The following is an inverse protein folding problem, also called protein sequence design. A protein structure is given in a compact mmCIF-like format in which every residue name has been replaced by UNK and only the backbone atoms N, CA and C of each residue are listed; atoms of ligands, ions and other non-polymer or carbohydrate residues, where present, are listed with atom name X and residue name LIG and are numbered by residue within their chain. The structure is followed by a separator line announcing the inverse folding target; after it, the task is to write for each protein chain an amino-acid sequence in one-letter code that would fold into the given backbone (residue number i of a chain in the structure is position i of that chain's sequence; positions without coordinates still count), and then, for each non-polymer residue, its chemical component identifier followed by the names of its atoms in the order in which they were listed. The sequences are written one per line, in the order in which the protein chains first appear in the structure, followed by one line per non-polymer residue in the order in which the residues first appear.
data_IF_433289448708
#
_entry.id   IF_433289448708
#
_cell.length_a   1.000
_cell.length_b   1.000
_cell.length_c   1.000
_cell.angle_alpha   90.00
_cell.angle_beta   90.00
_cell.angle_gamma   90.00
#
_symmetry.space_group_name_H-M   'P 1'
#
loop_
_entity.id
_entity.type
_entity.pdbx_description
1 polymer ?
#
# COMPACT_ATOMS: atom_id res chain seq x y z
N UNK A 1 55.64 37.29 8.25
CA UNK A 1 55.66 35.80 9.07
C UNK A 1 54.04 35.39 8.28
N UNK A 2 54.38 34.76 6.54
CA UNK A 2 55.32 33.32 6.43
C UNK A 2 54.59 32.39 6.96
N UNK A 3 53.99 31.26 6.20
CA UNK A 3 53.27 30.11 6.76
C UNK A 3 52.66 29.12 5.42
N UNK A 4 52.98 29.48 4.41
CA UNK A 4 51.61 28.91 3.13
C UNK A 4 52.14 27.43 3.19
N UNK A 5 51.66 26.40 3.41
CA UNK A 5 51.68 24.77 3.19
C UNK A 5 51.30 24.77 1.98
N UNK A 6 52.32 24.46 0.80
CA UNK A 6 52.22 23.92 -0.15
C UNK A 6 52.18 22.07 -0.33
N UNK A 7 51.39 21.54 -0.49
CA UNK A 7 51.12 20.21 -0.63
C UNK A 7 51.50 19.30 -2.13
N UNK A 8 52.37 19.07 -2.48
CA UNK A 8 53.48 18.75 -3.46
C UNK A 8 52.43 17.66 -3.98
N UNK A 9 52.30 17.31 -5.16
CA UNK A 9 51.85 15.89 -5.72
C UNK A 9 53.23 15.19 -6.59
N UNK A 10 53.21 13.83 -6.17
CA UNK A 10 53.94 12.93 -6.69
C UNK A 10 54.00 12.55 -7.96
N UNK A 11 54.65 12.56 -9.08
CA UNK A 11 54.55 12.00 -10.40
C UNK A 11 54.49 10.81 -10.52
N UNK A 12 54.24 9.99 -11.52
CA UNK A 12 54.22 8.77 -12.39
C UNK A 12 55.77 8.24 -12.30
N UNK A 13 55.71 6.95 -12.00
CA UNK A 13 55.78 6.06 -13.70
C UNK A 13 55.39 4.72 -12.87
N UNK A 14 55.42 3.64 -14.45
CA UNK A 14 55.56 3.91 -15.63
C UNK A 14 54.88 3.17 -16.68
N UNK A 15 55.00 2.80 -18.06
CA UNK A 15 54.45 2.05 -18.91
C UNK A 15 55.17 0.74 -18.83
N UNK A 16 54.79 -0.53 -18.36
CA UNK A 16 54.98 -1.88 -18.87
C UNK A 16 53.99 -2.57 -19.33
N UNK A 17 54.53 -2.51 -20.67
CA UNK A 17 54.29 -3.50 -22.25
C UNK A 17 53.62 -4.99 -22.05
N UNK A 18 52.64 -5.42 -21.70
CA UNK A 18 52.32 -6.90 -21.86
C UNK A 18 52.08 -7.45 -23.17
N UNK A 19 52.66 -7.94 -23.95
CA UNK A 19 52.67 -8.62 -24.84
C UNK A 19 51.74 -9.92 -24.86
N UNK A 20 50.39 -9.85 -25.43
CA UNK A 20 49.08 -10.80 -25.36
C UNK A 20 49.40 -11.36 -26.73
N UNK A 21 49.78 -12.94 -26.36
CA UNK A 21 49.80 -13.76 -27.21
C UNK A 21 48.55 -14.24 -27.63
N UNK A 22 47.85 -13.98 -29.00
CA UNK A 22 46.61 -14.69 -29.88
C UNK A 22 46.45 -16.04 -29.59
N UNK A 23 45.90 -16.75 -28.43
CA UNK A 23 45.38 -18.45 -28.42
C UNK A 23 44.30 -18.43 -28.95
N UNK A 24 44.18 -18.82 -30.15
CA UNK A 24 42.69 -19.05 -31.01
C UNK A 24 42.15 -19.98 -30.51
N UNK A 25 41.54 -19.98 -29.23
CA UNK A 25 40.58 -21.36 -28.83
C UNK A 25 39.31 -21.50 -29.65
N UNK A 26 38.90 -22.00 -30.23
CA UNK A 26 37.57 -22.42 -30.81
C UNK A 26 36.64 -22.50 -29.34
N UNK A 27 35.73 -21.36 -29.24
CA UNK A 27 34.65 -21.61 -28.13
C UNK A 27 33.89 -23.06 -28.77
N UNK A 28 33.52 -24.01 -28.71
CA UNK A 28 31.91 -24.68 -29.37
C UNK A 28 31.30 -24.08 -28.45
N UNK A 29 30.39 -22.69 -28.66
CA UNK A 29 29.00 -21.93 -28.66
C UNK A 29 28.14 -23.42 -28.08
N UNK A 30 28.11 -23.98 -27.04
CA UNK A 30 26.76 -24.74 -26.94
C UNK A 30 25.64 -23.67 -26.93
N UNK A 31 24.41 -23.54 -27.22
CA UNK A 31 23.86 -23.27 -26.90
C UNK A 31 23.50 -23.12 -25.46
N UNK A 32 23.90 -21.70 -24.69
CA UNK A 32 23.36 -21.54 -23.52
C UNK A 32 21.32 -21.50 -23.72
N UNK A 33 21.22 -22.80 -23.37
CA UNK A 33 19.72 -22.61 -22.72
C UNK A 33 19.51 -21.83 -21.92
N UNK A 34 18.94 -20.56 -22.41
CA UNK A 34 18.58 -19.11 -21.25
C UNK A 34 17.51 -19.82 -20.53
N UNK A 35 18.24 -20.12 -18.97
CA UNK A 35 17.60 -20.46 -18.18
C UNK A 35 16.03 -20.15 -17.93
N UNK A 36 14.82 -20.36 -18.38
CA UNK A 36 13.85 -19.61 -17.87
C UNK A 36 13.66 -18.22 -16.90
N UNK A 37 13.96 -17.05 -17.31
CA UNK A 37 14.00 -16.03 -16.47
C UNK A 37 13.42 -16.56 -15.22
N UNK A 38 14.08 -16.27 -14.31
CA UNK A 38 13.59 -16.68 -12.91
C UNK A 38 11.65 -15.76 -12.80
N UNK A 39 10.82 -15.89 -12.57
CA UNK A 39 9.67 -14.99 -12.35
C UNK A 39 9.64 -14.74 -10.99
N UNK A 40 10.00 -13.05 -10.88
CA UNK A 40 9.98 -12.89 -9.57
C UNK A 40 9.48 -13.68 -8.80
N UNK A 41 8.01 -13.44 -9.03
CA UNK A 41 6.78 -14.24 -8.15
C UNK A 41 6.78 -15.35 -7.75
N UNK A 42 8.00 -16.35 -8.06
CA UNK A 42 8.28 -18.15 -7.77
C UNK A 42 9.14 -17.63 -6.12
N UNK A 43 9.25 -16.26 -5.38
CA UNK A 43 10.31 -16.29 -4.55
C UNK A 43 9.26 -15.39 -3.09
N UNK A 44 7.94 -14.88 -4.27
CA UNK A 44 6.98 -14.05 -3.07
C UNK A 44 5.89 -14.82 -2.74
N UNK A 45 6.24 -14.91 -0.90
CA UNK A 45 4.84 -15.34 -0.22
C UNK A 45 3.75 -14.36 0.18
N UNK A 46 2.67 -15.49 0.19
CA UNK A 46 1.19 -14.32 0.75
C UNK A 46 1.03 -15.59 1.79
N UNK A 47 0.64 -14.90 2.85
CA UNK A 47 0.32 -15.58 4.11
C UNK A 47 -1.46 -15.28 4.15
N UNK A 48 -2.39 -16.00 4.40
CA UNK A 48 -3.63 -15.43 4.41
C UNK A 48 -4.67 -16.35 6.04
N UNK A 49 -5.29 -16.30 6.46
CA UNK A 49 -6.62 -16.59 6.56
C UNK A 49 -7.51 -17.76 5.95
N UNK A 50 -8.13 -18.73 6.77
CA UNK A 50 -9.08 -19.88 5.88
C UNK A 50 -9.13 -20.77 6.99
N UNK A 51 -10.33 -21.25 7.58
CA UNK A 51 -10.68 -21.95 8.48
C UNK A 51 -10.05 -22.33 10.15
N UNK A 52 -9.89 -20.93 10.46
CA UNK A 52 -9.39 -20.95 11.97
C UNK A 52 -7.30 -21.17 12.12
N UNK A 53 -7.38 -21.25 11.03
CA UNK A 53 -5.76 -20.77 10.95
C UNK A 53 -5.19 -19.58 9.81
N UNK A 54 -3.46 -19.17 9.78
CA UNK A 54 -2.81 -18.67 9.12
C UNK A 54 -2.07 -19.58 8.28
N UNK A 55 -2.50 -19.24 7.17
CA UNK A 55 -1.67 -20.05 5.54
C UNK A 55 -0.69 -19.42 4.77
N UNK A 56 -0.05 -20.29 4.20
CA UNK A 56 0.85 -19.82 3.48
C UNK A 56 0.77 -19.98 2.03
N UNK A 57 1.08 -19.62 1.01
CA UNK A 57 1.14 -20.05 -0.05
C UNK A 57 2.09 -18.92 -1.24
N UNK A 58 2.24 -19.20 -2.48
CA UNK A 58 3.33 -18.54 -3.26
C UNK A 58 2.60 -17.55 -3.80
N UNK A 59 3.04 -16.47 -4.33
CA UNK A 59 2.05 -15.19 -4.57
C UNK A 59 1.52 -15.54 -6.00
N UNK A 60 1.89 -16.75 -6.98
CA UNK A 60 1.15 -17.19 -8.58
C UNK A 60 0.08 -17.80 -7.88
N UNK A 61 -0.44 -18.27 -6.90
CA UNK A 61 -1.72 -19.26 -6.18
C UNK A 61 -1.41 -20.93 -7.04
N UNK A 62 -0.03 -21.00 -7.30
CA UNK A 62 -0.43 -22.45 -8.18
C UNK A 62 0.30 -23.58 -7.42
N UNK A 63 1.15 -23.53 -6.70
CA UNK A 63 1.67 -24.22 -5.43
C UNK A 63 0.68 -24.68 -3.97
N UNK A 64 0.46 -25.83 -3.33
CA UNK A 64 -0.18 -25.69 -2.66
C UNK A 64 -0.33 -24.95 -1.38
N UNK A 65 -1.21 -24.64 -0.91
CA UNK A 65 -1.43 -23.95 0.42
C UNK A 65 -0.68 -24.34 1.54
N UNK A 66 0.19 -24.35 2.75
CA UNK A 66 0.54 -25.46 3.53
C UNK A 66 -0.12 -24.57 5.14
N UNK A 67 -0.52 -24.93 5.77
CA UNK A 67 -0.68 -24.49 7.54
C UNK A 67 0.59 -23.97 8.14
N UNK A 68 0.43 -22.44 8.39
CA UNK A 68 1.14 -21.71 9.49
C UNK A 68 1.32 -22.07 10.94
N UNK A 69 0.37 -21.44 11.09
CA UNK A 69 -0.25 -21.89 12.62
C UNK A 69 -1.37 -21.89 12.80
N UNK A 70 -2.04 -22.68 13.41
CA UNK A 70 -3.47 -22.65 14.21
C UNK A 70 -3.81 -21.47 14.89
N UNK A 71 -5.41 -20.87 14.62
CA UNK A 71 -5.41 -19.69 15.23
C UNK A 71 -6.01 -20.11 16.66
N UNK A 72 -5.86 -18.96 17.86
CA UNK A 72 -6.20 -19.45 19.12
C UNK A 72 -8.15 -19.40 19.11
N UNK A 73 -8.60 -21.05 19.54
CA UNK A 73 -9.80 -21.06 19.51
C UNK A 73 -10.56 -21.24 17.92
N UNK A 74 -10.06 -21.17 17.31
CA UNK A 74 -9.99 -21.47 15.84
C UNK A 74 -11.23 -20.48 15.43
N UNK A 75 -10.89 -19.09 16.13
CA UNK A 75 -11.01 -17.90 15.63
C UNK A 75 -11.03 -17.43 14.11
N UNK A 76 -11.69 -16.37 13.79
CA UNK A 76 -11.29 -16.14 12.75
C UNK A 76 -10.36 -14.18 12.57
N UNK A 77 -9.41 -15.00 11.85
CA UNK A 77 -8.71 -13.59 11.74
C UNK A 77 -9.11 -12.76 10.75
N UNK A 78 -9.25 -11.29 11.49
CA UNK A 78 -10.17 -9.81 11.02
C UNK A 78 -8.51 -9.21 10.23
N UNK A 79 -7.61 -8.82 10.58
CA UNK A 79 -6.46 -8.69 10.03
C UNK A 79 -5.49 -9.39 10.17
N UNK A 80 -4.51 -9.38 9.17
CA UNK A 80 -3.10 -9.66 9.01
C UNK A 80 -1.92 -8.84 8.89
N UNK A 81 -1.41 -8.61 9.28
CA UNK A 81 0.10 -7.40 9.16
C UNK A 81 1.22 -8.25 9.23
N UNK A 82 2.33 -7.10 8.29
CA UNK A 82 3.66 -7.39 8.71
C UNK A 82 4.63 -6.91 8.56
N UNK A 83 5.44 -6.11 9.02
CA UNK A 83 6.82 -5.02 9.21
C UNK A 83 7.34 -4.81 8.05
N UNK A 84 7.46 -3.71 7.53
CA UNK A 84 8.23 -3.41 6.18
C UNK A 84 9.71 -4.64 6.42
N UNK A 85 10.24 -4.80 7.18
CA UNK A 85 11.24 -5.79 7.41
C UNK A 85 10.67 -7.67 6.68
N UNK A 86 9.61 -7.51 7.37
CA UNK A 86 8.79 -9.39 7.17
C UNK A 86 9.27 -9.97 7.79
N UNK A 87 9.71 -9.60 9.24
CA UNK A 87 10.43 -10.22 9.74
C UNK A 87 8.77 -11.17 11.26
N UNK A 88 8.32 -10.22 11.25
CA UNK A 88 7.15 -10.87 12.03
C UNK A 88 5.57 -10.79 11.51
N UNK A 89 5.03 -11.46 11.85
CA UNK A 89 3.42 -11.58 11.66
C UNK A 89 2.40 -11.18 12.80
N UNK A 90 1.84 -10.51 12.53
CA UNK A 90 0.70 -9.27 13.65
C UNK A 90 -0.73 -10.02 13.11
N UNK A 91 -1.39 -10.23 13.91
CA UNK A 91 -3.04 -11.32 13.45
C UNK A 91 -3.75 -10.81 14.74
N UNK A 92 -5.21 -10.20 14.21
CA UNK A 92 -5.63 -9.64 15.12
C UNK A 92 -7.42 -10.98 14.61
N UNK A 93 -7.45 -11.52 15.98
CA UNK A 93 -8.40 -12.77 16.05
C UNK A 93 -9.22 -12.23 16.98
N UNK A 94 -10.82 -12.14 16.36
CA UNK A 94 -11.61 -11.73 17.05
C UNK A 94 -11.48 -9.90 18.16
N UNK A 95 -10.66 -9.77 17.90
CA UNK A 95 -10.66 -8.14 18.30
C UNK A 95 -8.93 -8.45 19.16
N UNK A 96 -8.67 -9.27 19.19
CA UNK A 96 -7.13 -9.73 20.02
C UNK A 96 -5.98 -9.84 19.05
N UNK A 97 -5.15 -9.05 19.49
CA UNK A 97 -4.28 -8.88 18.37
C UNK A 97 -2.77 -9.94 19.38
N UNK A 98 -2.18 -10.98 18.12
CA UNK A 98 -1.41 -11.62 18.63
C UNK A 98 0.36 -11.03 17.79
N UNK A 99 1.12 -11.72 17.99
CA UNK A 99 2.13 -11.81 16.66
C UNK A 99 3.22 -12.80 16.98
N UNK A 100 3.96 -13.47 15.85
CA UNK A 100 4.58 -14.24 15.87
C UNK A 100 6.32 -13.82 14.90
N UNK A 101 7.30 -14.56 15.18
CA UNK A 101 8.56 -14.73 13.94
C UNK A 101 7.89 -15.29 13.17
N UNK A 102 8.44 -14.47 11.79
CA UNK A 102 8.41 -15.75 10.64
C UNK A 102 9.51 -16.69 10.39
N UNK A 103 9.55 -17.24 11.48
CA UNK A 103 10.93 -18.65 11.28
C UNK A 103 9.90 -20.02 11.52
N UNK A 104 10.41 -21.21 11.22
CA UNK A 104 9.80 -22.35 11.04
C UNK A 104 9.32 -22.51 12.77
N UNK A 105 8.31 -23.07 12.81
CA UNK A 105 7.47 -23.38 14.33
C UNK A 105 7.38 -22.55 15.28
N UNK A 106 7.42 -21.38 14.57
CA UNK A 106 7.04 -20.48 15.43
C UNK A 106 5.41 -20.08 15.99
N UNK A 107 5.12 -20.14 17.15
CA UNK A 107 3.66 -20.12 17.98
C UNK A 107 3.91 -18.45 17.86
N UNK A 108 2.00 -18.16 17.90
CA UNK A 108 1.14 -16.84 18.02
C UNK A 108 1.60 -16.11 19.89
N UNK A 109 1.93 -15.50 19.92
CA UNK A 109 1.89 -14.51 21.22
C UNK A 109 1.16 -13.44 21.09
N UNK A 110 0.36 -13.30 22.47
CA UNK A 110 -0.94 -12.62 22.23
C UNK A 110 0.32 -10.87 22.34
N UNK A 111 -0.45 -9.75 22.04
CA UNK A 111 -0.39 -8.85 22.55
C UNK A 111 -1.15 -7.79 23.26
N UNK A 112 -0.26 -6.90 24.08
CA UNK A 112 -1.89 -6.20 25.30
C UNK A 112 -2.26 -5.12 24.66
N UNK A 113 -2.42 -5.37 23.09
CA UNK A 113 -3.15 -3.89 22.02
C UNK A 113 -4.59 -3.91 22.40
N UNK A 114 -5.50 -2.83 22.03
CA UNK A 114 -6.66 -3.01 22.14
C UNK A 114 -7.00 -2.06 21.26
N UNK A 115 -6.04 -1.89 19.78
CA UNK A 115 -6.46 -1.27 18.14
C UNK A 115 -5.32 -1.92 17.74
N UNK A 116 -5.37 -1.47 16.10
CA UNK A 116 -4.48 -1.85 15.33
C UNK A 116 -3.17 -1.63 15.78
N UNK A 117 -2.19 -2.92 15.81
CA UNK A 117 -0.40 -2.32 16.59
C UNK A 117 0.27 -1.23 14.70
N UNK A 118 0.87 -0.48 15.32
CA UNK A 118 1.93 -0.49 13.82
C UNK A 118 3.80 -0.91 14.33
N UNK A 119 3.52 -2.03 13.12
CA UNK A 119 4.99 -2.41 13.66
C UNK A 119 6.03 -1.54 13.31
N UNK A 120 7.09 -1.43 14.35
CA UNK A 120 8.63 -1.02 13.30
C UNK A 120 9.18 -1.36 11.98
N UNK A 121 9.71 -0.78 11.55
CA UNK A 121 10.28 -0.88 10.01
C UNK A 121 11.30 -2.44 10.50
N UNK A 122 12.07 -2.42 11.38
CA UNK A 122 12.87 -3.76 11.44
C UNK A 122 12.25 -4.69 12.54
N UNK A 123 11.02 -4.73 12.43
CA UNK A 123 10.45 -5.93 13.39
C UNK A 123 10.26 -5.90 14.43
N UNK A 124 11.32 -4.95 15.28
CA UNK A 124 11.35 -5.44 17.13
C UNK A 124 10.16 -4.92 17.87
N UNK A 125 9.53 -3.89 17.52
CA UNK A 125 8.92 -3.52 18.60
C UNK A 125 7.21 -3.29 17.87
N UNK A 126 6.25 -2.67 18.75
CA UNK A 126 5.39 -2.30 18.23
C UNK A 126 4.54 -1.17 18.78
N UNK A 127 4.19 -0.08 18.33
CA UNK A 127 3.33 0.92 18.29
C UNK A 127 1.55 0.20 18.12
N UNK A 128 0.90 0.71 19.70
CA UNK A 128 -0.19 0.22 19.56
C UNK A 128 -1.05 1.48 21.10
N UNK A 129 -2.19 1.39 21.08
CA UNK A 129 -3.05 1.60 22.06
C UNK A 129 -3.02 0.55 23.26
N UNK A 130 -2.89 0.48 24.36
CA UNK A 130 -2.91 -0.20 25.35
C UNK A 130 -4.19 -0.28 26.43
N UNK A 131 -4.53 -1.23 27.31
CA UNK A 131 -5.59 -0.96 28.23
C UNK A 131 -5.84 0.21 28.44
N UNK A 132 -5.18 1.10 29.00
CA UNK A 132 -5.23 2.66 29.43
C UNK A 132 -5.40 3.54 28.45
N UNK A 133 -6.09 3.23 27.35
CA UNK A 133 -6.18 4.61 26.36
C UNK A 133 -5.35 5.11 25.76
N UNK A 134 -3.69 4.92 26.45
CA UNK A 134 -2.32 5.52 26.08
C UNK A 134 -1.77 4.73 25.28
N UNK A 135 -1.03 5.06 24.32
CA UNK A 135 0.09 4.48 23.16
C UNK A 135 0.95 4.16 24.34
N UNK A 136 1.35 3.33 23.67
CA UNK A 136 2.84 2.46 23.99
C UNK A 136 3.38 1.83 22.86
N UNK A 137 4.69 1.74 23.10
CA UNK A 137 5.82 0.46 22.85
C UNK A 137 5.93 -0.40 23.09
N UNK A 138 5.58 -1.51 22.29
CA UNK A 138 5.55 -3.15 23.15
C UNK A 138 6.73 -3.79 22.15
N UNK A 139 8.16 -4.14 23.47
CA UNK A 139 9.37 -4.74 22.82
C UNK A 139 8.45 -6.33 22.37
N UNK A 140 8.68 -6.56 21.31
CA UNK A 140 8.34 -8.01 20.45
C UNK A 140 8.83 -8.96 20.82
N UNK A 141 9.85 -9.19 21.15
CA UNK A 141 10.90 -10.31 22.06
C UNK A 141 10.98 -10.48 23.48
N UNK A 142 10.80 -9.43 24.35
CA UNK A 142 10.70 -9.17 25.33
C UNK A 142 9.05 -8.96 26.41
N UNK A 143 7.96 -8.56 25.61
CA UNK A 143 7.08 -8.41 25.91
C UNK A 143 6.79 -6.88 26.49
N UNK A 144 7.98 -6.03 26.75
CA UNK A 144 8.04 -5.04 27.65
C UNK A 144 7.37 -3.90 26.66
N UNK A 145 6.47 -3.24 27.60
CA UNK A 145 5.15 -2.23 27.16
C UNK A 145 5.68 -0.90 27.70
N UNK A 146 6.37 -0.06 27.06
CA UNK A 146 6.47 1.28 27.40
C UNK A 146 5.54 2.43 27.11
N UNK A 147 4.78 3.15 28.01
CA UNK A 147 3.71 4.49 27.64
C UNK A 147 4.43 5.22 27.35
N UNK A 148 4.00 5.94 25.75
CA UNK A 148 4.49 7.46 25.59
C UNK A 148 3.95 8.09 26.30
N UNK A 149 4.80 9.03 26.90
CA UNK A 149 4.29 10.23 27.62
C UNK A 149 3.63 11.37 27.22
N UNK A 150 3.49 11.41 25.62
CA UNK A 150 2.02 11.88 25.24
C UNK A 150 1.26 11.45 24.82
N UNK A 151 -0.01 12.46 24.79
CA UNK A 151 -0.83 12.02 24.33
C UNK A 151 -1.18 12.59 22.86
N UNK A 152 -1.60 11.56 22.17
CA UNK A 152 -1.70 11.08 20.86
C UNK A 152 -2.59 10.10 20.17
N UNK A 153 -2.87 10.41 18.85
CA UNK A 153 -4.21 10.42 18.17
C UNK A 153 -3.20 9.34 17.03
N UNK A 154 -2.19 9.38 16.63
CA UNK A 154 -1.39 8.05 16.11
C UNK A 154 0.16 8.07 16.00
N UNK A 155 0.99 7.03 16.24
CA UNK A 155 2.26 7.33 16.31
C UNK A 155 2.63 5.55 15.74
N UNK A 156 3.78 5.85 15.43
CA UNK A 156 4.58 4.76 14.73
C UNK A 156 6.46 4.63 15.00
N UNK A 157 6.90 3.65 14.89
CA UNK A 157 8.22 3.92 14.88
C UNK A 157 9.14 3.77 13.61
N UNK A 158 9.75 4.59 13.00
CA UNK A 158 10.76 4.45 11.98
C UNK A 158 11.83 4.58 12.02
N UNK A 159 12.71 4.05 10.76
CA UNK A 159 13.92 3.96 10.81
C UNK A 159 14.34 2.54 11.97
N UNK A 160 15.77 2.27 11.75
CA UNK A 160 15.90 0.88 12.00
C UNK A 160 17.30 1.30 13.26
N UNK A 161 17.88 0.16 14.32
CA UNK A 161 18.49 0.25 15.25
C UNK A 161 18.66 1.63 15.84
N UNK A 162 19.65 2.09 15.99
CA UNK A 162 20.11 3.50 16.88
C UNK A 162 19.21 4.44 16.39
N UNK A 163 19.01 4.17 15.07
CA UNK A 163 18.18 5.50 14.34
C UNK A 163 16.86 5.37 14.29
N UNK A 164 16.01 5.00 15.25
CA UNK A 164 14.88 4.77 15.28
C UNK A 164 14.37 6.12 16.00
N UNK A 165 13.41 6.60 15.45
CA UNK A 165 12.44 8.05 15.72
C UNK A 165 10.87 7.37 16.15
N UNK A 166 10.71 7.81 16.95
CA UNK A 166 9.03 7.98 17.33
C UNK A 166 8.18 9.45 16.31
N UNK A 167 7.54 9.05 15.55
CA UNK A 167 6.64 9.80 14.76
C UNK A 167 5.14 9.70 14.91
N UNK A 168 4.83 10.88 15.89
CA UNK A 168 3.27 11.11 16.45
C UNK A 168 2.42 11.91 15.59
N UNK A 169 1.02 11.41 16.09
CA UNK A 169 0.45 12.71 15.60
C UNK A 169 -0.26 13.47 16.78
N UNK A 170 -0.74 14.83 17.18
CA UNK A 170 -1.41 15.22 18.32
C UNK A 170 -2.60 16.39 18.09
N UNK A 171 -3.22 17.09 18.48
CA UNK A 171 -4.26 18.04 17.97
C UNK A 171 -3.31 19.45 16.97
N UNK A 172 -2.08 19.04 17.59
CA UNK A 172 -1.12 20.39 17.45
C UNK A 172 -0.23 20.09 16.09
N UNK A 173 0.17 18.94 15.47
CA UNK A 173 0.68 18.54 14.46
C UNK A 173 1.22 17.04 14.51
N UNK A 174 2.18 16.93 13.50
CA UNK A 174 3.30 15.55 13.42
C UNK A 174 4.32 15.51 13.87
N UNK A 175 4.77 15.30 14.71
CA UNK A 175 5.94 15.38 15.50
C UNK A 175 6.57 13.85 15.26
N UNK A 176 8.69 14.17 16.04
CA UNK A 176 9.06 13.24 15.75
C UNK A 176 10.30 13.60 16.64
N UNK A 177 10.69 12.31 17.35
CA UNK A 177 11.64 12.62 18.38
C UNK A 177 12.59 11.12 18.65
N UNK A 178 13.86 10.72 18.94
CA UNK A 178 14.09 9.78 19.51
C UNK A 178 13.21 8.64 20.51
N UNK A 179 13.89 8.01 20.34
CA UNK A 179 12.84 7.41 21.31
C UNK A 179 13.64 7.03 22.38
N UNK A 180 14.19 7.54 22.62
CA UNK A 180 15.24 8.05 24.37
C UNK A 180 14.59 8.65 24.85
N UNK A 181 14.36 9.95 24.02
CA UNK A 181 14.32 11.55 24.33
C UNK A 181 13.28 12.50 23.35
N UNK A 182 12.04 11.98 24.09
CA UNK A 182 10.87 12.69 23.40
C UNK A 182 10.55 14.13 23.80
N UNK A 183 11.73 14.55 24.38
CA UNK A 183 12.07 16.24 24.70
C UNK A 183 12.49 16.82 23.66
N UNK A 184 13.39 16.61 22.39
CA UNK A 184 13.71 16.92 21.64
C UNK A 184 12.92 16.83 20.35
N UNK A 185 11.92 17.03 20.35
CA UNK A 185 10.20 16.71 19.16
C UNK A 185 10.81 17.89 18.23
N UNK A 186 10.88 17.63 16.96
CA UNK A 186 10.77 18.64 16.06
C UNK A 186 9.23 18.26 15.34
N UNK A 187 8.55 19.15 14.96
CA UNK A 187 7.41 19.78 13.78
C UNK A 187 7.52 18.93 12.25
N UNK A 188 7.09 18.01 12.21
CA UNK A 188 7.15 17.91 10.63
C UNK A 188 5.95 17.97 9.65
N UNK A 189 4.87 18.64 10.21
CA UNK A 189 3.45 18.84 9.34
C UNK A 189 2.66 19.18 10.26
N UNK A 190 1.39 19.69 9.80
CA UNK A 190 0.55 19.77 10.44
C UNK A 190 -0.60 18.44 10.56
N UNK A 191 -1.19 18.44 11.72
CA UNK A 191 -2.22 17.17 12.30
C UNK A 191 -3.65 16.67 10.69
N UNK A 192 -3.41 15.66 10.20
CA UNK A 192 -4.82 15.23 9.68
C UNK A 192 -5.84 15.80 10.47
N UNK A 193 -6.73 15.39 10.37
CA UNK A 193 -8.20 15.12 10.85
C UNK A 193 -8.24 13.63 10.96
N UNK A 194 -7.95 12.77 10.33
CA UNK A 194 -7.68 11.10 10.62
C UNK A 194 -6.67 10.68 9.71
N UNK A 195 -6.99 9.42 9.89
CA UNK A 195 -5.99 8.31 9.02
C UNK A 195 -4.75 8.22 8.42
N UNK A 196 -3.68 9.09 9.94
CA UNK A 196 -2.68 9.58 9.29
C UNK A 196 -2.08 8.20 9.05
N UNK A 197 -1.33 7.72 7.86
CA UNK A 197 -0.84 6.78 7.17
C UNK A 197 0.68 7.37 7.17
N UNK A 198 2.24 6.66 7.75
CA UNK A 198 3.46 7.41 7.63
C UNK A 198 4.20 5.96 6.59
N UNK A 199 4.78 6.66 5.54
CA UNK A 199 5.86 5.50 4.50
C UNK A 199 6.41 4.81 5.46
N UNK A 200 7.07 3.81 5.44
CA UNK A 200 8.44 3.08 5.97
C UNK A 200 9.73 3.75 6.41
N UNK A 201 9.93 4.69 5.28
CA UNK A 201 11.16 5.70 5.39
C UNK A 201 10.54 6.63 6.36
N UNK A 202 9.86 7.26 6.85
CA UNK A 202 9.42 8.35 7.70
C UNK A 202 9.17 9.55 6.73
N UNK A 203 9.37 9.66 5.77
CA UNK A 203 9.48 10.81 4.88
C UNK A 203 8.15 11.03 4.10
N UNK A 204 7.41 10.25 4.06
CA UNK A 204 6.02 10.94 3.88
C UNK A 204 4.91 9.98 4.47
N UNK A 205 3.98 11.20 4.25
CA UNK A 205 2.63 10.60 4.86
C UNK A 205 1.52 10.78 3.91
N UNK A 206 0.55 10.08 4.13
CA UNK A 206 -1.43 9.90 4.06
C UNK A 206 -1.70 10.50 5.23
N UNK A 207 -2.59 11.29 4.49
CA UNK A 207 -3.95 11.88 5.86
C UNK A 207 -4.89 12.33 5.33
N UNK A 208 -6.26 12.46 5.89
CA UNK A 208 -7.23 13.38 5.21
C UNK A 208 -7.48 14.11 6.11
N UNK A 209 -7.52 15.78 5.23
CA UNK A 209 -7.60 16.76 5.68
C UNK A 209 -8.93 17.42 4.95
N UNK A 210 -9.52 18.50 5.49
CA UNK A 210 -10.72 18.97 4.82
C UNK A 210 -10.33 19.49 3.39
N UNK A 211 -11.04 19.82 2.29
CA UNK A 211 -10.87 19.82 1.06
C UNK A 211 -12.25 20.23 0.49
N UNK A 212 -11.83 20.59 -1.10
CA UNK A 212 -13.35 20.97 -1.87
C UNK A 212 -13.30 19.86 -3.00
N UNK A 213 -14.11 19.31 -3.59
CA UNK A 213 -14.26 18.61 -4.87
C UNK A 213 -15.36 19.12 -5.32
N UNK A 214 -15.43 19.01 -6.90
CA UNK A 214 -16.96 19.51 -7.95
C UNK A 214 -17.94 18.89 -7.96
N UNK A 215 -18.75 18.84 -7.24
CA UNK A 215 -20.14 17.96 -7.59
C UNK A 215 -20.80 18.77 -8.83
N UNK A 216 -21.48 18.42 -9.74
CA UNK A 216 -22.42 18.88 -10.28
C UNK A 216 -21.53 20.72 -10.71
N UNK A 217 -20.80 20.76 -11.20
CA UNK A 217 -20.54 22.04 -10.82
C UNK A 217 -20.08 23.18 -9.81
N UNK A 218 -20.43 22.41 -8.90
CA UNK A 218 -20.48 23.04 -7.62
C UNK A 218 -19.25 22.94 -6.44
N UNK A 219 -18.80 23.61 -6.09
CA UNK A 219 -18.11 23.18 -5.19
C UNK A 219 -18.14 23.11 -3.68
N UNK A 220 -18.40 21.84 -3.51
CA UNK A 220 -18.70 21.34 -2.28
C UNK A 220 -17.61 20.98 -1.31
N UNK A 221 -17.54 21.15 0.15
CA UNK A 221 -16.72 20.65 1.17
C UNK A 221 -16.87 19.45 1.05
N UNK A 222 -15.29 18.68 1.53
CA UNK A 222 -15.20 17.25 1.64
C UNK A 222 -14.15 17.32 2.08
N UNK A 223 -13.92 15.74 2.83
CA UNK A 223 -12.70 15.40 3.23
C UNK A 223 -11.38 14.57 2.26
N UNK A 224 -10.68 14.77 1.86
CA UNK A 224 -10.11 14.34 0.92
C UNK A 224 -8.66 13.61 1.56
N UNK A 225 -8.19 12.54 1.05
CA UNK A 225 -6.76 11.88 0.80
C UNK A 225 -5.77 13.00 0.60
N UNK A 226 -4.57 13.47 1.19
CA UNK A 226 -3.80 13.64 0.99
C UNK A 226 -2.44 13.23 0.81
N UNK A 227 -1.52 13.21 0.13
CA UNK A 227 -0.01 13.04 0.09
C UNK A 227 1.05 14.40 0.88
N UNK A 228 1.92 14.08 1.20
CA UNK A 228 2.93 15.12 1.80
C UNK A 228 4.27 14.59 2.23
N UNK A 229 5.36 15.54 2.21
CA UNK A 229 6.16 14.69 2.74
C UNK A 229 6.71 15.32 4.45
N UNK A 230 6.93 14.58 4.99
CA UNK A 230 7.16 14.88 6.60
C UNK A 230 8.55 15.70 6.63
N UNK A 231 8.36 17.05 6.04
CA UNK A 231 9.72 17.88 6.12
C UNK A 231 9.50 19.19 6.95
N UNK A 232 8.76 19.58 7.28
CA UNK A 232 7.37 20.78 7.57
C UNK A 232 7.35 21.78 6.83
N UNK A 233 7.72 21.57 5.46
CA UNK A 233 7.57 22.36 4.77
C UNK A 233 6.77 21.98 2.87
N UNK A 234 7.07 20.69 2.78
CA UNK A 234 5.95 19.96 1.58
C UNK A 234 4.57 20.68 1.50
N UNK A 235 4.28 20.59 1.01
CA UNK A 235 3.24 20.76 -0.23
C UNK A 235 2.32 19.84 -0.11
N UNK A 236 1.00 19.77 0.83
CA UNK A 236 0.14 18.37 0.38
C UNK A 236 -0.65 18.36 -1.04
N UNK A 237 -0.84 17.46 -1.77
CA UNK A 237 -1.09 16.82 -2.97
C UNK A 237 -2.75 15.66 -2.64
N UNK A 238 -3.84 16.65 -3.51
CA UNK A 238 -4.59 15.51 -3.47
C UNK A 238 -4.63 14.70 -4.11
N UNK A 239 -5.18 13.56 -3.59
CA UNK A 239 -4.91 12.04 -3.88
C UNK A 239 -6.25 11.24 -4.66
N UNK A 240 -6.84 10.91 -3.59
CA UNK A 240 -8.39 10.50 -3.34
C UNK A 240 -8.94 10.96 -2.55
N UNK A 241 -10.44 10.92 -3.08
CA UNK A 241 -11.42 11.23 -2.46
C UNK A 241 -11.87 10.79 -0.99
N UNK A 242 -12.25 10.00 -0.95
CA UNK A 242 -12.99 8.80 0.36
C UNK A 242 -11.69 8.06 0.73
N UNK A 243 -10.62 8.32 0.11
CA UNK A 243 -9.15 6.88 0.25
C UNK A 243 -8.78 6.79 1.86
N UNK A 244 -8.72 5.62 2.24
CA UNK A 244 -8.09 4.85 3.21
C UNK A 244 -7.22 3.85 3.24
N UNK A 245 -5.76 4.90 3.40
CA UNK A 245 -4.46 3.92 3.38
C UNK A 245 -4.37 2.76 4.18
N UNK A 246 -4.22 1.70 3.90
CA UNK A 246 -4.08 0.64 4.30
C UNK A 246 -2.56 -0.09 4.51
N UNK A 247 -1.38 0.08 3.15
CA UNK A 247 -0.87 -0.52 3.11
C UNK A 247 0.37 0.43 2.24
N UNK A 248 1.66 0.20 2.14
CA UNK A 248 2.90 0.77 1.74
C UNK A 248 4.14 -0.35 1.38
N UNK A 249 4.33 0.22 -0.39
CA UNK A 249 5.31 -0.72 -0.63
C UNK A 249 6.77 -0.11 0.18
N UNK A 250 7.73 -1.53 0.72
CA UNK A 250 8.85 -0.98 1.15
C UNK A 250 9.95 0.12 0.86
N UNK A 251 9.75 0.52 -0.24
CA UNK A 251 10.50 1.39 -0.87
C UNK A 251 9.69 3.15 -0.70
N UNK A 252 8.94 3.07 0.00
CA UNK A 252 7.58 4.42 -0.19
C UNK A 252 7.23 4.78 -0.55
N UNK A 253 7.66 4.07 -2.10
CA UNK A 253 6.97 4.94 -3.12
C UNK A 253 5.40 4.63 -3.80
N UNK A 254 4.38 3.61 -3.08
CA UNK A 254 3.20 3.44 -3.66
C UNK A 254 2.80 2.81 -2.35
N UNK A 255 1.42 3.10 -1.95
CA UNK A 255 0.40 2.97 -1.29
C UNK A 255 -0.72 2.57 -1.61
N UNK A 256 -1.35 1.40 -0.98
CA UNK A 256 -2.37 0.83 -1.29
C UNK A 256 -3.81 1.48 -0.24
N UNK A 257 -4.81 1.94 -1.19
CA UNK A 257 -6.06 2.55 -0.47
C UNK A 257 -7.35 1.78 -0.88
N UNK A 258 -8.03 2.13 0.00
CA UNK A 258 -9.37 1.75 -0.61
C UNK A 258 -10.19 3.09 -0.35
N UNK A 259 -11.00 3.04 -1.52
CA UNK A 259 -11.55 4.18 -1.77
C UNK A 259 -12.91 3.32 -2.64
N UNK A 260 -13.87 3.89 -0.95
CA UNK A 260 -15.31 3.21 -1.03
C UNK A 260 -15.29 1.78 -1.63
N UNK A 261 -16.04 1.11 -2.99
CA UNK A 261 -15.82 -0.07 -3.57
C UNK A 261 -15.19 0.07 -4.46
N UNK A 262 -13.73 0.31 -4.47
CA UNK A 262 -12.49 0.39 -5.18
C UNK A 262 -11.51 0.06 -4.50
N UNK A 263 -10.43 -1.09 -4.48
CA UNK A 263 -9.13 -1.16 -3.77
C UNK A 263 -8.36 -0.10 -5.19
N UNK A 264 -7.58 0.81 -4.55
CA UNK A 264 -6.57 1.54 -5.11
C UNK A 264 -5.00 1.44 -4.96
N UNK A 265 -4.09 1.18 -5.97
CA UNK A 265 -2.62 1.35 -5.99
C UNK A 265 -2.65 2.74 -6.22
N UNK A 266 -1.47 3.45 -5.12
CA UNK A 266 -1.32 4.94 -5.78
C UNK A 266 -0.18 5.47 -5.68
N UNK A 267 1.03 5.96 -6.31
CA UNK A 267 1.91 6.89 -6.20
C UNK A 267 2.14 7.51 -4.86
N UNK A 268 2.65 7.41 -3.85
CA UNK A 268 2.82 8.44 -3.07
C UNK A 268 3.44 9.83 -3.02
N UNK A 269 3.82 10.25 -4.33
CA UNK A 269 4.00 11.31 -4.79
C UNK A 269 2.78 12.24 -5.49
N UNK A 270 1.36 10.98 -5.45
CA UNK A 270 0.25 11.17 -6.17
C UNK A 270 0.51 11.37 -7.60
N UNK A 271 -0.16 11.65 -8.01
CA UNK A 271 -0.47 12.17 -9.68
C UNK A 271 -0.54 10.54 -10.31
N UNK A 272 -0.65 9.61 -9.93
CA UNK A 272 -0.61 7.88 -10.96
C UNK A 272 -1.12 7.31 -9.54
N UNK A 273 -2.45 6.81 -10.54
CA UNK A 273 -2.90 5.70 -9.72
C UNK A 273 -4.05 4.43 -10.37
N UNK A 274 -4.11 3.46 -10.15
CA UNK A 274 -5.07 2.62 -10.71
C UNK A 274 -6.14 1.45 -9.76
N UNK A 275 -7.20 1.80 -10.13
CA UNK A 275 -7.93 1.12 -9.29
C UNK A 275 -9.19 -0.11 -9.66
N UNK A 276 -9.68 -0.69 -8.97
CA UNK A 276 -10.20 -2.05 -9.19
C UNK A 276 -11.58 -1.96 -8.70
N UNK A 277 -11.91 -1.97 -9.07
CA UNK A 277 -13.96 -1.86 -8.75
C UNK A 277 -14.37 -3.27 -8.48
N UNK A 278 -15.30 -3.07 -7.35
CA UNK A 278 -15.78 -4.25 -6.34
C UNK A 278 -14.81 -5.02 -6.08
N UNK A 279 -13.91 -4.84 -5.52
CA UNK A 279 -12.30 -5.53 -4.57
C UNK A 279 -12.35 -4.25 -3.44
N UNK A 280 -11.84 -4.94 -2.45
CA UNK A 280 -11.07 -4.51 -1.12
C UNK A 280 -10.02 -5.13 -0.97
N UNK A 281 -9.13 -3.53 -0.84
CA UNK A 281 -7.93 -3.48 -0.82
C UNK A 281 -6.92 -4.67 0.80
N UNK A 282 -6.21 -5.47 0.75
CA UNK A 282 -5.60 -6.34 1.65
C UNK A 282 -4.29 -6.17 1.94
N UNK A 283 -3.70 -6.47 0.56
CA UNK A 283 -1.79 -6.19 1.21
C UNK A 283 -1.23 -5.12 -0.32
N UNK A 284 -0.29 -4.52 -0.43
CA UNK A 284 1.13 -4.72 -1.21
C UNK A 284 1.80 -5.32 -1.33
N UNK A 285 2.61 -5.66 -2.89
CA UNK A 285 3.71 -5.92 -2.49
C UNK A 285 5.46 -5.08 -2.10
N UNK A 286 6.17 -5.66 -1.57
CA UNK A 286 6.67 -4.83 -0.93
C UNK A 286 7.63 -4.04 -2.34
N UNK A 287 7.21 -3.88 -3.55
CA UNK A 287 7.87 -3.65 -4.51
C UNK A 287 7.34 -2.42 -5.14
N UNK A 288 5.84 -2.81 -4.48
CA UNK A 288 4.74 -2.09 -5.06
C UNK A 288 4.23 -2.50 -6.35
N UNK A 289 4.72 -3.66 -6.91
CA UNK A 289 4.49 -3.86 -8.47
C UNK A 289 2.77 -4.72 -8.71
N UNK A 290 2.81 -5.34 -7.52
CA UNK A 290 1.03 -5.96 -7.33
C UNK A 290 0.55 -5.74 -5.92
N UNK A 291 -0.89 -5.89 -6.09
CA UNK A 291 -1.56 -5.48 -4.95
C UNK A 291 -2.17 -6.97 -4.57
N UNK A 292 -2.63 -7.53 -3.69
CA UNK A 292 -3.85 -8.25 -3.00
C UNK A 292 -4.54 -7.64 -3.18
N UNK A 293 -5.94 -8.10 -3.57
CA UNK A 293 -6.90 -8.16 -3.22
C UNK A 293 -8.51 -8.95 -2.73
N UNK A 294 -9.36 -8.73 -2.23
CA UNK A 294 -10.62 -9.50 -1.61
C UNK A 294 -11.64 -9.40 -2.99
N UNK A 295 -12.13 -10.43 -3.74
CA UNK A 295 -13.27 -9.83 -4.42
C UNK A 295 -14.39 -11.58 -4.27
N UNK A 296 -15.24 -11.22 -4.61
CA UNK A 296 -16.49 -12.01 -4.51
C UNK A 296 -16.00 -13.92 -5.40
N UNK A 297 -16.04 -14.52 -4.63
CA UNK A 297 -15.79 -16.04 -5.30
C UNK A 297 -16.41 -16.10 -6.70
N UNK A 298 -15.72 -16.71 -7.41
CA UNK A 298 -16.69 -17.09 -9.22
C UNK A 298 -16.70 -18.09 -8.62
N UNK A 299 -18.33 -18.31 -8.63
CA UNK A 299 -19.17 -19.47 -8.77
C UNK A 299 -18.89 -20.16 -10.03
N UNK A 300 -18.11 -21.24 -9.77
CA UNK A 300 -17.36 -21.52 -10.84
C UNK A 300 -18.87 -22.20 -11.92
N UNK A 301 -19.22 -21.55 -12.47
CA UNK A 301 -20.61 -22.31 -13.66
C UNK A 301 -19.55 -22.75 -14.77
N UNK A 302 -20.05 -23.56 -14.95
CA UNK A 302 -20.00 -24.72 -16.40
C UNK A 302 -20.78 -23.89 -17.10
N UNK A 303 -21.56 -23.02 -17.04
CA UNK A 303 -22.32 -21.80 -17.64
C UNK A 303 -22.22 -20.58 -18.85
N UNK A 304 -20.44 -20.73 -19.00
CA UNK A 304 -20.50 -19.61 -19.86
C UNK A 304 -20.68 -19.40 -20.82
N UNK A 305 -21.80 -19.07 -21.19
CA UNK A 305 -22.41 -18.25 -22.68
C UNK A 305 -23.34 -16.73 -22.07
N UNK A 306 -23.90 -16.73 -21.40
CA UNK A 306 -24.97 -15.50 -21.53
C UNK A 306 -24.68 -14.21 -20.71
N UNK A 307 -23.46 -13.90 -19.87
CA UNK A 307 -22.99 -12.58 -19.18
C UNK A 307 -22.64 -11.30 -19.89
N UNK A 308 -23.26 -11.58 -20.91
CA UNK A 308 -23.53 -10.28 -21.43
C UNK A 308 -24.67 -9.31 -21.09
N UNK A 309 -25.34 -9.11 -20.92
CA UNK A 309 -26.54 -8.48 -20.49
C UNK A 309 -27.00 -8.06 -19.00
N UNK A 310 -25.94 -8.12 -18.13
CA UNK A 310 -26.18 -7.35 -16.91
C UNK A 310 -25.95 -5.90 -16.96
N UNK A 311 -26.34 -5.38 -17.63
CA UNK A 311 -26.27 -3.84 -18.28
C UNK A 311 -27.28 -3.07 -19.07
N UNK A 312 -28.61 -3.44 -19.26
CA UNK A 312 -29.68 -2.61 -19.75
C UNK A 312 -30.85 -3.14 -19.07
N UNK A 313 -31.63 -2.20 -18.58
CA UNK A 313 -32.28 -2.34 -17.26
C UNK A 313 -33.07 -0.77 -17.48
N UNK A 314 -33.57 -0.19 -18.35
CA UNK A 314 -34.31 1.02 -18.42
C UNK A 314 -34.39 1.54 -19.94
N UNK A 315 -35.89 1.70 -19.88
CA UNK A 315 -36.44 2.69 -20.84
C UNK A 315 -36.77 2.30 -21.98
N UNK A 316 -37.60 1.63 -22.88
CA UNK A 316 -38.47 1.44 -23.61
C UNK A 316 -39.49 2.62 -23.51
N UNK A 317 -39.10 3.35 -23.47
CA UNK A 317 -40.35 4.58 -24.31
C UNK A 317 -40.70 4.85 -25.37
N UNK A 318 -41.87 4.67 -26.29
CA UNK A 318 -42.07 4.59 -27.16
C UNK A 318 -42.23 6.01 -27.62
N UNK A 319 -41.43 6.81 -28.49
CA UNK A 319 -42.67 7.98 -29.30
C UNK A 319 -42.27 8.20 -30.81
N UNK A 320 -42.56 8.20 -31.60
CA UNK A 320 -42.81 7.98 -32.94
C UNK A 320 -43.39 9.60 -33.58
N UNK A 321 -42.04 9.82 -34.32
CA UNK A 321 -42.83 11.47 -35.37
C UNK A 321 -42.07 12.71 -35.06
N UNK A 322 -41.41 13.07 -35.50
CA UNK A 322 -41.87 13.87 -36.95
C UNK A 322 -40.52 15.12 -37.33
N UNK A 323 -40.42 14.73 -39.12
CA UNK A 323 -39.35 15.47 -39.63
C UNK A 323 -39.16 17.04 -39.47
N UNK A 324 -38.04 17.78 -39.65
CA UNK A 324 -38.21 18.96 -40.19
C UNK A 324 -36.62 20.03 -40.24
N UNK A 325 -35.82 20.29 -41.20
CA UNK A 325 -35.57 21.10 -41.50
C UNK A 325 -33.61 21.09 -41.47
N UNK A 326 -32.70 21.11 -42.04
CA UNK A 326 -32.26 21.87 -43.92
C UNK A 326 -31.61 23.10 -43.10
N UNK A 327 -30.59 22.91 -43.45
CA UNK A 327 -29.04 24.19 -43.32
C UNK A 327 -28.37 24.67 -42.48
N UNK A 328 -27.58 25.14 -42.43
CA UNK A 328 -26.40 25.57 -43.47
C UNK A 328 -25.05 25.19 -43.18
N UNK A 329 -24.30 25.65 -44.14
CA UNK A 329 -23.09 25.55 -44.32
C UNK A 329 -22.03 26.82 -44.04
N UNK A 330 -21.14 26.89 -43.06
CA UNK A 330 -20.96 28.41 -42.78
C UNK A 330 -19.30 28.19 -42.50
N UNK A 331 -18.14 27.99 -43.35
CA UNK A 331 -16.90 27.99 -42.96
C UNK A 331 -16.25 29.42 -42.05
N UNK A 332 -14.71 29.08 -41.37
CA UNK A 332 -13.61 29.87 -41.70
C UNK A 332 -12.66 28.82 -40.82
N UNK A 333 -11.32 29.12 -41.35
CA UNK A 333 -9.82 28.43 -40.26
C UNK A 333 -9.40 29.94 -39.56
N UNK A 334 -9.02 29.32 -38.50
CA UNK A 334 -8.02 30.41 -37.92
C UNK A 334 -6.97 29.45 -36.85
N UNK A 335 -5.95 29.20 -36.86
CA UNK A 335 -4.66 28.95 -36.19
C UNK A 335 -4.15 30.33 -35.82
N UNK A 336 -2.85 30.85 -34.73
CA UNK A 336 -2.54 29.61 -33.56
C UNK A 336 -2.65 30.44 -32.28
N UNK A 337 -2.57 29.78 -31.29
CA UNK A 337 -2.17 29.79 -30.13
C UNK A 337 -1.32 28.44 -29.17
N UNK A 338 -0.56 28.42 -28.92
CA UNK A 338 0.22 27.68 -28.55
C UNK A 338 0.32 28.14 -27.01
N UNK A 339 -0.51 27.65 -26.23
CA UNK A 339 -0.28 27.80 -24.52
C UNK A 339 -0.62 26.31 -24.23
N UNK A 340 1.05 26.26 -23.40
CA UNK A 340 1.25 24.95 -22.21
C UNK A 340 0.43 24.88 -20.64
N UNK A 341 -0.96 24.44 -21.41
CA UNK A 341 -1.59 23.64 -20.43
C UNK A 341 -0.97 22.46 -19.86
N UNK A 342 -0.73 22.40 -18.82
CA UNK A 342 -0.38 20.95 -17.94
C UNK A 342 -1.73 20.32 -17.97
N UNK A 343 -2.12 19.27 -18.39
CA UNK A 343 -3.07 18.59 -18.62
C UNK A 343 -3.60 17.71 -17.38
N UNK A 344 -4.53 17.99 -16.40
CA UNK A 344 -4.73 17.72 -15.60
C UNK A 344 -5.44 16.32 -15.97
N UNK A 345 -5.09 15.11 -15.33
CA UNK A 345 -5.25 13.65 -15.58
C UNK A 345 -6.88 13.81 -15.61
N UNK A 346 -7.78 13.47 -16.41
CA UNK A 346 -9.14 13.46 -16.61
C UNK A 346 -9.67 12.66 -15.19
N UNK A 347 -10.86 13.82 -14.63
CA UNK A 347 -11.46 13.31 -13.25
C UNK A 347 -12.17 11.73 -13.82
N UNK A 348 -12.49 10.55 -13.15
CA UNK A 348 -13.36 9.40 -13.35
C UNK A 348 -14.78 9.68 -12.53
N UNK A 349 -15.24 9.88 -13.30
CA UNK A 349 -17.40 10.27 -13.02
C UNK A 349 -17.64 9.18 -12.30
N UNK A 350 -17.76 10.16 -10.80
CA UNK A 350 -18.11 8.97 -9.36
C UNK A 350 -19.61 9.12 -9.97
N UNK A 351 -19.87 7.38 -9.06
CA UNK A 351 -21.18 7.14 -8.85
C UNK A 351 -21.92 7.56 -7.39
N UNK A 352 -23.01 8.05 -7.15
CA UNK A 352 -23.73 8.71 -6.18
C UNK A 352 -23.31 7.82 -4.72
N UNK A 353 -22.52 8.61 -3.92
CA UNK A 353 -22.11 7.75 -2.30
C UNK A 353 -23.61 8.04 -1.64
N UNK A 354 -24.08 7.26 -0.85
CA UNK A 354 -25.03 7.95 0.36
C UNK A 354 -24.11 8.26 1.44
N UNK A 355 -24.92 9.33 2.10
CA UNK A 355 -24.58 9.84 3.81
C UNK A 355 -25.10 8.68 4.84
N UNK A 356 -23.48 7.92 4.70
CA UNK A 356 -23.60 6.92 6.14
C UNK A 356 -22.45 7.48 7.21
N UNK A 357 -23.00 7.65 8.19
CA UNK A 357 -22.11 8.36 9.40
C UNK A 357 -20.28 8.00 9.44
N UNK A 358 -19.44 9.33 9.15
CA UNK A 358 -18.40 8.65 9.42
C UNK A 358 -17.75 8.31 11.13
N UNK A 359 -17.51 6.89 11.33
CA UNK A 359 -17.60 6.65 12.09
C UNK A 359 -15.46 6.85 12.30
N UNK A 360 -15.14 7.29 13.67
CA UNK A 360 -13.40 7.33 13.82
C UNK A 360 -12.74 5.82 13.50
N UNK A 361 -13.37 4.99 13.09
CA UNK A 361 -13.22 3.08 12.39
C UNK A 361 -12.14 3.73 11.02
N UNK A 362 -11.02 2.87 11.62
CA UNK A 362 -9.55 3.04 10.54
C UNK A 362 -9.81 1.73 9.84
N UNK A 363 -10.31 1.07 10.34
CA UNK A 363 -10.31 -0.18 9.86
C UNK A 363 -11.60 -0.44 8.43
N UNK A 364 -11.33 -0.34 7.03
CA UNK A 364 -12.30 -0.65 6.38
C UNK A 364 -13.21 -2.29 6.83
N UNK A 365 -14.46 -2.26 7.22
CA UNK A 365 -15.19 -3.59 7.33
C UNK A 365 -14.71 -4.28 5.81
N UNK A 366 -14.33 -5.52 6.35
CA UNK A 366 -14.66 -7.10 5.10
C UNK A 366 -15.52 -7.03 4.63
N UNK A 367 -15.44 -7.23 3.62
CA UNK A 367 -16.74 -7.75 2.93
C UNK A 367 -17.54 -8.88 3.31
N UNK A 368 -18.68 -9.18 3.41
CA UNK A 368 -19.31 -10.38 3.51
C UNK A 368 -19.58 -11.25 2.37
N UNK A 369 -19.64 -12.34 2.68
CA UNK A 369 -19.86 -13.71 1.87
C UNK A 369 -18.40 -14.02 1.63
N UNK A 370 -18.62 -15.47 0.58
CA UNK A 370 -18.05 -15.96 0.28
C UNK A 370 -16.42 -15.45 -0.19
N UNK A 371 -14.94 -15.07 -0.20
CA UNK A 371 -14.22 -14.44 -0.63
C UNK A 371 -12.64 -15.35 -1.20
N UNK A 372 -12.39 -14.94 -2.41
CA UNK A 372 -11.46 -15.07 -2.78
C UNK A 372 -10.53 -14.04 -3.04
N UNK A 373 -9.44 -14.75 -2.84
CA UNK A 373 -7.91 -13.83 -2.44
C UNK A 373 -7.34 -13.58 -4.05
N UNK A 374 -7.21 -12.55 -4.85
CA UNK A 374 -6.82 -12.25 -6.05
C UNK A 374 -5.53 -11.21 -5.88
N UNK A 375 -4.61 -11.00 -7.09
CA UNK A 375 -3.16 -10.23 -7.05
C UNK A 375 -4.02 -9.16 -8.35
N UNK A 376 -3.34 -8.50 -8.27
CA UNK A 376 -3.59 -7.37 -9.49
C UNK A 376 -2.19 -6.41 -9.58
N UNK A 377 -2.09 -6.59 -11.19
CA UNK A 377 -0.61 -5.47 -11.42
C UNK A 377 -1.37 -4.18 -11.33
N UNK A 378 -0.02 -3.57 -10.24
CA UNK A 378 0.10 -2.06 -11.02
C UNK A 378 -0.04 -1.41 -12.56
N UNK A 379 0.77 -1.83 -13.13
CA UNK A 379 1.12 -1.85 -14.07
C UNK A 379 0.03 -2.69 -15.31
N UNK A 380 0.48 -2.30 -16.27
CA UNK A 380 -0.40 -3.22 -17.46
C UNK A 380 -1.69 -2.21 -17.65
N UNK A 381 -2.64 -2.75 -18.51
CA UNK A 381 -3.87 -2.27 -19.05
C UNK A 381 -4.77 -2.54 -17.64
N UNK A 382 -6.25 -1.26 -18.04
CA UNK A 382 -6.67 -1.22 -17.18
C UNK A 382 -7.91 -2.79 -16.83
N UNK A 383 -7.86 -3.06 -18.16
CA UNK A 383 -8.72 -4.13 -18.80
C UNK A 383 -8.25 -5.54 -17.85
N UNK A 384 -6.99 -5.57 -17.68
CA UNK A 384 -6.70 -6.86 -17.05
C UNK A 384 -7.11 -7.56 -16.23
N UNK A 385 -7.77 -8.54 -16.21
CA UNK A 385 -8.11 -9.48 -14.83
C UNK A 385 -7.64 -9.65 -13.77
N UNK A 386 -8.20 -9.25 -12.40
CA UNK A 386 -7.26 -9.95 -11.35
C UNK A 386 -6.94 -11.58 -11.26
N UNK A 387 -6.09 -11.91 -10.98
CA UNK A 387 -5.72 -13.22 -10.83
C UNK A 387 -5.72 -14.09 -9.99
N UNK A 388 -6.51 -14.98 -10.16
CA UNK A 388 -6.65 -15.59 -8.49
C UNK A 388 -5.30 -16.41 -7.75
N UNK A 389 -5.37 -16.27 -6.41
CA UNK A 389 -4.11 -16.49 -5.67
C UNK A 389 -5.00 -17.32 -4.86
N UNK A 390 -5.75 -17.47 -4.07
CA UNK A 390 -6.95 -18.26 -3.57
C UNK A 390 -8.11 -18.51 -3.77
N UNK A 391 -9.03 -19.47 -3.26
CA UNK A 391 -10.67 -19.78 -3.85
C UNK A 391 -11.16 -19.46 -2.62
N UNK A 392 -10.63 -19.96 -1.66
CA UNK A 392 -11.57 -19.73 -0.23
C UNK A 392 -10.31 -19.00 0.95
N UNK A 393 -10.55 -17.68 0.70
CA UNK A 393 -10.32 -17.23 2.49
C UNK A 393 -11.29 -16.57 3.24
N UNK A 394 -10.48 -16.29 4.56
CA UNK A 394 -11.55 -15.27 5.36
C UNK A 394 -12.09 -13.92 5.36
N UNK A 395 -10.69 -13.66 4.51
CA UNK A 395 -10.67 -12.14 4.30
C UNK A 395 -9.21 -11.60 4.59
N UNK A 396 -8.30 -12.08 6.16
CA UNK A 396 -7.28 -11.45 6.25
C UNK A 396 -5.88 -11.95 5.53
N UNK A 397 -5.10 -11.44 4.87
CA UNK A 397 -4.12 -11.57 4.13
C UNK A 397 -3.13 -10.57 4.41
N UNK A 398 -1.48 -10.75 4.06
CA UNK A 398 -0.58 -10.41 3.56
C UNK A 398 0.81 -10.62 2.70
N UNK A 399 1.73 -9.85 2.15
CA UNK A 399 2.67 -10.44 1.25
C UNK A 399 3.69 -10.16 1.85
N UNK A 400 4.70 -11.11 1.86
CA UNK A 400 6.19 -10.94 2.67
C UNK A 400 7.14 -11.28 1.97
N UNK A 401 6.98 -11.01 0.45
CA UNK A 401 8.42 -11.07 -0.23
C UNK A 401 9.08 -12.12 -0.60
N UNK A 402 10.29 -12.40 -0.79
CA UNK A 402 11.46 -13.13 -0.98
C UNK A 402 11.88 -13.45 0.37
N UNK A 403 11.78 -14.96 0.70
CA UNK A 403 12.38 -14.99 2.07
C UNK A 403 13.13 -14.90 2.02
N UNK A 404 14.14 -13.96 2.91
CA UNK A 404 15.67 -13.28 2.76
C UNK A 404 16.74 -14.87 2.86
#
# INVERSE_FOLDING_TARGET
MNGRAQVRRPARPGLVAWVLVLASAIVRATPASAAPADDPLLREVVVFSRDGALWRTDARGKGPATQLVALPGGGRATAVRTDPGRRVVLVDVDGAWSWMPLTPGSALRPLPCKGTPEPSSDGACVVCTVASGRHAVVLLRTGVVTPLPVGTTHATVVGAARDRQLVWSDAQGIWAAGLTDLTRRRRLADAPLRRLSISPDGRRALGVYPGTIHDKKVEVPAEILYSFALDGVGARRKVIRDGVPLAWSTDSQWALVQDGPRACVMRASGGEYKCWKGYHASALAPDGSWALVLGPRERGGKDGKDGKDAGKKGGKGQDAGKKGGKGQDGKAAAEPAVDGGGGEPGAAAEGEAGDDQVGDELDVALPAGDLALYRVPRDGVYSDPPILVERVVDGAAVWLGPTP
#
